data_IF_642080385014
#
_entry.id   IF_642080385014
#
_cell.length_a   1.000
_cell.length_b   1.000
_cell.length_c   1.000
_cell.angle_alpha   90.00
_cell.angle_beta   90.00
_cell.angle_gamma   90.00
#
_symmetry.space_group_name_H-M   'P 1'
#
loop_
_entity.id
_entity.type
_entity.pdbx_description
1 polymer ?
#
# COMPACT_ATOMS: atom_id res chain seq x y z
N UNK A 1 30.05 17.23 8.67
CA UNK A 1 28.37 17.93 8.66
C UNK A 1 28.33 18.61 7.33
N UNK A 2 28.69 19.90 7.07
CA UNK A 2 28.20 20.53 6.06
C UNK A 2 28.01 20.08 4.87
N UNK A 3 29.35 19.59 3.78
CA UNK A 3 29.03 18.82 2.74
C UNK A 3 28.55 18.05 2.54
N UNK A 4 28.25 16.80 3.42
CA UNK A 4 27.11 15.85 3.74
C UNK A 4 25.82 16.16 3.32
N UNK A 5 25.54 17.44 4.82
CA UNK A 5 24.21 17.69 4.38
C UNK A 5 23.29 18.49 2.65
N UNK A 6 24.77 19.02 2.52
CA UNK A 6 24.36 20.08 1.12
C UNK A 6 24.26 18.66 0.05
N UNK A 7 25.14 17.60 0.31
CA UNK A 7 25.20 16.69 -1.19
C UNK A 7 24.06 15.90 -0.76
N UNK A 8 23.25 15.77 0.53
CA UNK A 8 22.01 15.22 0.27
C UNK A 8 20.62 16.38 0.52
N UNK A 9 20.83 17.44 0.31
CA UNK A 9 19.83 18.22 -0.16
C UNK A 9 19.49 18.36 -1.65
N UNK A 10 21.14 17.89 -2.30
CA UNK A 10 20.96 18.18 -3.51
C UNK A 10 19.98 17.04 -4.28
N UNK A 11 20.73 15.69 -3.66
CA UNK A 11 19.70 14.50 -3.61
C UNK A 11 18.38 14.25 -3.58
N UNK A 12 18.12 15.13 -2.29
CA UNK A 12 16.34 15.23 -2.40
C UNK A 12 15.55 16.06 -3.96
N UNK A 13 16.53 17.40 -3.75
CA UNK A 13 16.01 18.01 -5.02
C UNK A 13 15.77 17.05 -6.00
N UNK A 14 16.97 16.85 -6.43
CA UNK A 14 16.75 15.76 -7.78
C UNK A 14 15.58 14.95 -7.81
N UNK A 15 15.43 14.25 -6.63
CA UNK A 15 14.53 13.18 -5.98
C UNK A 15 12.97 13.82 -6.33
N UNK A 16 12.93 15.49 -5.94
CA UNK A 16 11.41 15.79 -5.94
C UNK A 16 11.15 16.79 -7.29
N UNK A 17 12.00 16.82 -8.06
CA UNK A 17 11.79 17.40 -9.22
C UNK A 17 11.55 15.92 -10.41
N UNK A 18 12.20 15.07 -10.00
CA UNK A 18 11.72 13.81 -10.96
C UNK A 18 10.85 13.00 -10.64
N UNK A 19 10.58 12.57 -9.30
CA UNK A 19 10.03 11.43 -9.23
C UNK A 19 9.15 11.92 -8.25
N UNK A 20 9.13 12.57 -7.01
CA UNK A 20 8.22 13.30 -5.98
C UNK A 20 7.11 14.51 -6.86
N UNK A 21 6.96 14.56 -7.64
CA UNK A 21 6.20 15.59 -8.26
C UNK A 21 6.25 17.13 -8.05
N UNK A 22 7.19 17.37 -7.33
CA UNK A 22 7.53 18.46 -6.33
C UNK A 22 6.35 18.53 -5.07
N UNK A 23 6.28 17.80 -4.53
CA UNK A 23 5.22 17.76 -3.06
C UNK A 23 6.39 17.56 -2.21
N UNK A 24 7.99 17.51 -2.00
CA UNK A 24 8.75 18.24 -1.34
C UNK A 24 9.10 19.77 -1.55
N UNK A 25 9.23 20.63 -1.88
CA UNK A 25 9.11 21.81 -2.11
C UNK A 25 10.56 22.10 -0.84
N UNK A 26 11.74 23.70 -1.16
CA UNK A 26 12.36 23.60 -0.25
C UNK A 26 12.06 24.98 0.89
N UNK A 27 10.87 25.15 0.87
CA UNK A 27 10.47 25.92 2.71
C UNK A 27 9.80 24.57 3.31
N UNK A 28 9.09 23.64 2.47
CA UNK A 28 8.49 22.51 3.26
C UNK A 28 9.35 21.81 3.85
N UNK A 29 11.07 21.51 3.25
CA UNK A 29 11.65 20.61 3.90
C UNK A 29 12.41 21.38 5.05
N UNK A 30 12.66 23.15 4.66
CA UNK A 30 13.31 23.72 6.02
C UNK A 30 12.48 23.28 6.94
N UNK A 31 10.76 23.84 6.80
CA UNK A 31 9.98 23.67 8.26
C UNK A 31 10.03 22.40 8.61
N UNK A 32 9.95 21.49 7.97
CA UNK A 32 10.18 20.22 8.86
C UNK A 32 11.29 19.82 9.12
N UNK A 33 12.78 20.21 8.60
CA UNK A 33 14.03 20.02 9.17
C UNK A 33 13.82 19.97 10.71
N UNK A 34 13.72 22.13 11.03
CA UNK A 34 12.78 22.96 12.28
C UNK A 34 12.83 22.16 13.21
N UNK A 35 11.34 20.72 12.97
CA UNK A 35 11.46 20.01 14.11
C UNK A 35 12.85 19.44 14.88
N UNK A 36 13.49 19.34 14.40
CA UNK A 36 14.62 18.61 14.99
C UNK A 36 15.67 19.62 15.49
N UNK A 37 15.29 20.76 15.09
CA UNK A 37 16.45 21.96 15.79
C UNK A 37 16.52 22.30 17.68
N UNK A 38 15.50 21.73 17.93
CA UNK A 38 14.41 21.88 19.30
C UNK A 38 14.66 21.30 20.78
N UNK A 39 14.92 19.84 19.87
CA UNK A 39 13.66 18.94 20.86
C UNK A 39 15.28 18.03 21.96
N UNK A 40 15.82 17.46 21.33
CA UNK A 40 16.90 17.08 21.92
C UNK A 40 18.75 17.62 22.44
N UNK A 41 19.18 18.61 21.88
CA UNK A 41 20.48 19.22 22.31
C UNK A 41 21.51 19.15 21.45
N UNK A 42 20.93 17.67 20.82
CA UNK A 42 22.03 17.17 18.96
C UNK A 42 21.92 18.01 17.89
N UNK A 43 21.07 18.60 18.04
CA UNK A 43 21.50 19.80 16.89
C UNK A 43 21.45 19.46 14.98
N UNK A 44 22.85 19.65 14.64
CA UNK A 44 22.73 19.41 13.69
C UNK A 44 22.97 18.09 13.09
N UNK A 45 23.46 17.14 13.78
CA UNK A 45 23.61 15.33 14.35
C UNK A 45 22.03 15.30 13.58
N UNK A 46 21.07 15.60 14.30
CA UNK A 46 19.59 14.97 13.99
C UNK A 46 19.17 15.46 12.66
N UNK A 47 19.82 16.87 12.22
CA UNK A 47 19.21 16.83 10.70
C UNK A 47 19.51 16.28 9.68
N UNK A 48 21.34 16.15 9.98
CA UNK A 48 21.72 15.31 9.04
C UNK A 48 21.28 13.62 8.77
N UNK A 49 20.76 13.36 9.93
CA UNK A 49 20.03 11.81 9.67
C UNK A 49 18.69 11.93 9.40
N UNK A 50 17.76 13.44 9.85
CA UNK A 50 16.27 13.26 9.23
C UNK A 50 16.67 13.39 7.62
N UNK A 51 17.89 14.44 6.78
CA UNK A 51 17.72 14.29 6.16
C UNK A 51 18.54 13.17 4.76
N UNK A 52 19.35 12.45 5.90
CA UNK A 52 19.65 11.23 5.08
C UNK A 52 18.12 10.27 5.03
N UNK A 53 17.50 10.14 6.11
CA UNK A 53 15.82 9.12 5.96
C UNK A 53 15.29 9.57 5.01
N UNK A 54 14.95 11.20 4.52
CA UNK A 54 13.94 11.57 3.21
C UNK A 54 15.27 11.50 2.22
N UNK A 55 16.20 11.13 2.51
CA UNK A 55 16.95 10.86 0.88
C UNK A 55 16.46 9.59 0.35
N UNK A 56 16.05 8.74 1.16
CA UNK A 56 15.65 7.23 0.72
C UNK A 56 14.15 6.91 0.92
N UNK A 57 13.81 8.37 1.55
CA UNK A 57 11.93 8.29 0.60
C UNK A 57 11.70 7.53 -0.88
N UNK A 58 10.52 6.74 -0.46
CA UNK A 58 10.22 6.05 -1.51
C UNK A 58 8.66 6.66 -1.96
N UNK A 59 8.86 7.64 -2.52
CA UNK A 59 7.49 8.22 -3.18
C UNK A 59 6.92 7.62 -4.41
N UNK A 60 5.84 7.17 -4.21
CA UNK A 60 4.83 6.76 -5.82
C UNK A 60 4.11 7.71 -6.11
N UNK A 61 4.15 8.20 -7.35
CA UNK A 61 3.51 9.54 -7.64
C UNK A 61 2.09 8.93 -8.37
N UNK A 62 1.18 9.47 -9.18
CA UNK A 62 0.18 9.81 -9.66
C UNK A 62 0.48 8.06 -10.88
N UNK A 63 1.40 8.69 -11.61
CA UNK A 63 2.08 7.89 -12.57
C UNK A 63 2.35 6.55 -12.31
N UNK A 64 3.30 6.20 -11.26
CA UNK A 64 3.46 4.94 -10.83
C UNK A 64 2.67 4.22 -10.13
N UNK A 65 2.11 4.86 -9.76
CA UNK A 65 0.40 4.20 -9.18
C UNK A 65 -0.41 3.43 -9.95
N UNK A 66 -0.66 4.78 -11.65
CA UNK A 66 -1.34 3.93 -12.27
C UNK A 66 -0.66 2.74 -13.50
N UNK A 67 1.00 2.97 -13.66
CA UNK A 67 1.71 1.45 -14.15
C UNK A 67 1.51 0.29 -13.21
N UNK A 68 1.60 0.64 -11.80
CA UNK A 68 1.13 -0.72 -11.21
C UNK A 68 -0.20 -1.60 -11.18
N UNK A 69 -1.14 -0.50 -11.34
CA UNK A 69 -2.27 -0.82 -11.58
C UNK A 69 -2.68 -1.65 -12.99
N UNK A 70 -1.89 -1.04 -13.93
CA UNK A 70 -1.87 -1.94 -15.21
C UNK A 70 -0.94 -3.46 -15.14
N UNK A 71 0.55 -3.50 -14.14
CA UNK A 71 0.83 -4.63 -14.20
C UNK A 71 0.77 -5.30 -12.99
N UNK A 72 -0.88 -5.30 -12.37
CA UNK A 72 -1.59 -5.49 -11.08
C UNK A 72 -2.80 -6.85 -12.34
N UNK A 73 -3.41 -5.38 -13.28
CA UNK A 73 -4.06 -6.63 -14.35
C UNK A 73 -3.15 -7.39 -14.99
N UNK A 74 -2.49 -7.05 -15.53
CA UNK A 74 -1.43 -7.86 -16.66
C UNK A 74 -0.91 -8.96 -16.01
N UNK A 75 -0.34 -8.51 -14.89
CA UNK A 75 0.63 -9.68 -14.10
C UNK A 75 -0.29 -10.74 -13.20
N UNK A 76 -0.80 -10.01 -12.59
CA UNK A 76 -1.74 -10.82 -11.20
C UNK A 76 -2.90 -11.83 -11.73
N UNK A 77 -3.89 -10.99 -11.93
CA UNK A 77 -4.75 -11.22 -12.86
C UNK A 77 -4.89 -12.16 -14.17
N UNK A 78 -4.56 -11.34 -15.27
CA UNK A 78 -4.77 -11.59 -16.83
C UNK A 78 -4.06 -13.21 -16.57
N UNK A 79 -3.05 -12.32 -16.74
CA UNK A 79 -1.68 -13.89 -17.35
C UNK A 79 -2.32 -14.83 -16.46
N UNK A 80 -2.46 -15.31 -15.21
CA UNK A 80 -2.45 -16.63 -15.08
C UNK A 80 -3.83 -17.50 -15.54
N UNK A 81 -4.86 -16.32 -15.61
CA UNK A 81 -6.05 -16.91 -16.84
C UNK A 81 -5.48 -17.45 -18.15
N UNK A 82 -4.97 -16.70 -18.67
CA UNK A 82 -4.08 -16.80 -19.70
C UNK A 82 -4.02 -18.67 -19.87
N UNK A 83 -2.90 -18.94 -18.84
CA UNK A 83 -1.67 -19.72 -18.64
C UNK A 83 -2.50 -20.65 -18.18
N UNK A 84 -4.38 -20.64 -17.07
CA UNK A 84 -5.05 -21.93 -17.22
C UNK A 84 -5.66 -22.42 -18.18
N UNK A 85 -5.86 -21.22 -19.10
CA UNK A 85 -6.93 -21.62 -20.41
C UNK A 85 -6.26 -22.32 -21.73
N UNK A 86 -4.57 -22.00 -21.55
CA UNK A 86 -4.02 -22.87 -22.22
C UNK A 86 -3.27 -24.30 -22.19
N UNK A 87 -3.43 -24.44 -20.40
CA UNK A 87 -3.19 -25.65 -19.58
C UNK A 87 -4.05 -26.37 -20.23
N UNK A 88 -5.30 -26.22 -19.93
CA UNK A 88 -6.54 -26.92 -20.25
C UNK A 88 -6.75 -27.44 -21.86
N UNK A 89 -6.37 -26.45 -22.59
CA UNK A 89 -6.64 -27.14 -23.95
C UNK A 89 -5.05 -27.10 -24.77
N UNK A 90 -4.23 -28.64 -23.93
CA UNK A 90 -3.13 -28.61 -24.33
C UNK A 90 -2.20 -27.69 -24.92
N UNK A 91 -2.04 -26.92 -24.12
CA UNK A 91 -1.00 -25.69 -24.19
C UNK A 91 -0.97 -24.79 -25.54
N UNK A 92 -2.41 -24.87 -25.75
CA UNK A 92 -2.80 -24.10 -27.12
C UNK A 92 -2.30 -22.54 -27.16
N UNK A 93 -1.95 -21.51 -28.47
CA UNK A 93 -1.27 -21.01 -28.88
C UNK A 93 -2.18 -20.29 -29.56
N UNK A 94 -3.88 -21.01 -30.07
CA UNK A 94 -4.89 -19.98 -30.65
C UNK A 94 -5.48 -19.04 -29.94
N UNK A 95 -4.88 -17.87 -30.17
CA UNK A 95 -5.07 -16.88 -29.74
C UNK A 95 -6.72 -16.31 -29.78
N UNK A 96 -7.47 -17.07 -31.04
CA UNK A 96 -8.78 -16.77 -31.04
C UNK A 96 -9.62 -17.68 -30.00
N UNK A 97 -9.06 -18.74 -29.68
CA UNK A 97 -9.61 -19.69 -28.63
C UNK A 97 -9.49 -18.92 -27.09
N UNK A 98 -8.04 -18.92 -26.79
CA UNK A 98 -7.71 -18.22 -25.33
C UNK A 98 -8.42 -16.98 -25.48
N UNK A 99 -8.65 -15.81 -25.79
CA UNK A 99 -9.91 -14.51 -26.11
C UNK A 99 -10.97 -14.79 -25.82
N UNK A 100 -11.76 -16.00 -26.56
CA UNK A 100 -12.62 -16.40 -26.30
C UNK A 100 -12.99 -16.93 -24.64
N UNK A 101 -12.03 -17.72 -24.08
CA UNK A 101 -12.28 -17.98 -23.42
C UNK A 101 -12.28 -17.08 -22.02
N UNK A 102 -11.07 -16.32 -22.11
CA UNK A 102 -10.83 -15.22 -21.60
C UNK A 102 -11.60 -13.84 -21.29
N UNK A 103 -12.44 -14.05 -22.20
CA UNK A 103 -13.88 -13.33 -22.17
C UNK A 103 -14.27 -13.56 -21.56
N UNK A 104 -14.73 -14.71 -21.93
CA UNK A 104 -15.74 -15.46 -20.82
C UNK A 104 -15.50 -15.56 -18.96
N UNK A 105 -14.31 -15.54 -18.54
CA UNK A 105 -13.71 -15.54 -17.44
C UNK A 105 -14.04 -13.90 -16.93
N UNK A 106 -13.73 -12.88 -17.90
CA UNK A 106 -13.83 -11.55 -17.44
C UNK A 106 -15.22 -11.04 -17.04
N UNK A 107 -16.41 -11.85 -17.79
CA UNK A 107 -17.80 -11.57 -17.44
C UNK A 107 -17.83 -12.05 -16.47
N UNK A 108 -17.04 -12.88 -15.82
CA UNK A 108 -17.92 -13.73 -14.63
C UNK A 108 -17.06 -13.41 -13.51
N UNK A 109 -16.29 -11.97 -13.70
CA UNK A 109 -15.49 -11.13 -12.54
C UNK A 109 -16.31 -10.20 -11.96
N UNK A 110 -15.79 -9.88 -10.90
CA UNK A 110 -16.47 -8.85 -10.09
C UNK A 110 -15.29 -7.99 -9.13
N UNK A 111 -15.09 -6.66 -9.86
CA UNK A 111 -13.67 -5.95 -9.00
C UNK A 111 -14.13 -5.40 -7.79
N UNK A 112 -13.43 -5.42 -6.50
CA UNK A 112 -14.03 -4.52 -5.22
C UNK A 112 -12.58 -4.15 -4.89
N UNK A 113 -12.98 -2.43 -4.41
CA UNK A 113 -11.95 -2.26 -3.39
C UNK A 113 -12.29 -2.64 -1.71
N UNK A 114 -11.44 -2.56 -1.19
CA UNK A 114 -10.95 -3.18 0.11
C UNK A 114 -11.45 -1.92 1.11
N UNK A 115 -11.98 -1.88 2.34
CA UNK A 115 -12.43 -0.56 2.95
C UNK A 115 -13.44 -0.02 2.48
N UNK A 116 -14.11 1.31 3.21
CA UNK A 116 -15.04 2.18 3.00
C UNK A 116 -14.86 2.92 1.68
N UNK A 117 -15.82 3.11 1.03
CA UNK A 117 -15.90 4.20 -0.29
C UNK A 117 -15.07 5.69 -0.16
N UNK A 118 -14.76 5.66 1.24
CA UNK A 118 -13.80 7.05 1.23
C UNK A 118 -12.79 6.34 1.33
N UNK A 119 -12.31 5.46 1.45
CA UNK A 119 -11.13 5.20 1.39
C UNK A 119 -9.84 4.65 0.06
N UNK A 120 -8.75 4.87 0.04
CA UNK A 120 -7.95 4.18 -1.14
C UNK A 120 -8.31 3.23 -1.68
N UNK A 121 -8.30 2.05 -1.64
CA UNK A 121 -9.21 0.99 -2.29
C UNK A 121 -10.32 1.60 -3.20
N UNK A 122 -11.24 1.95 -2.56
CA UNK A 122 -12.59 2.15 -3.54
C UNK A 122 -12.19 3.52 -4.58
N UNK A 123 -11.32 4.50 -4.45
CA UNK A 123 -10.93 5.06 -5.04
C UNK A 123 -9.60 4.19 -6.18
N UNK A 124 -8.86 3.70 -5.92
CA UNK A 124 -7.76 2.81 -6.59
C UNK A 124 -8.44 2.51 -7.68
N UNK A 125 -10.07 1.88 -7.65
CA UNK A 125 -10.83 0.91 -8.53
C UNK A 125 -11.43 1.50 -10.09
N UNK A 126 -11.50 3.46 -9.70
CA UNK A 126 -11.67 4.39 -10.95
C UNK A 126 -10.47 4.13 -11.58
N UNK A 127 -9.03 4.19 -11.33
CA UNK A 127 -8.01 4.35 -12.39
C UNK A 127 -7.86 2.95 -12.84
N UNK A 128 -8.43 1.90 -11.82
CA UNK A 128 -8.27 0.63 -12.70
C UNK A 128 -8.49 -0.06 -13.51
N UNK A 129 -10.06 0.74 -13.61
CA UNK A 129 -10.47 0.75 -14.87
C UNK A 129 -10.04 1.50 -15.88
N UNK A 130 -9.83 2.49 -15.88
CA UNK A 130 -9.21 3.13 -16.79
C UNK A 130 -8.22 2.74 -17.57
N UNK A 131 -7.15 2.37 -16.71
CA UNK A 131 -5.70 2.24 -17.39
C UNK A 131 -5.67 0.70 -18.00
N UNK A 132 -7.02 -0.05 -17.25
CA UNK A 132 -6.78 -1.66 -18.18
C UNK A 132 -8.24 -1.68 -18.81
N UNK A 133 -8.74 -0.66 -19.32
CA UNK A 133 -9.81 -0.14 -20.40
C UNK A 133 -11.14 -1.73 -20.53
N UNK A 134 -11.22 -1.55 -18.93
CA UNK A 134 -12.42 -2.76 -18.18
C UNK A 134 -13.85 -2.06 -18.60
N UNK A 135 -15.21 -2.40 -18.85
CA UNK A 135 -16.57 -2.50 -18.70
C UNK A 135 -16.54 -2.11 -17.24
N UNK A 136 -17.65 -1.00 -17.05
CA UNK A 136 -17.97 -0.67 -16.01
C UNK A 136 -18.75 -1.71 -14.99
N UNK A 137 -19.69 -2.70 -15.25
CA UNK A 137 -20.03 -3.67 -14.51
C UNK A 137 -19.38 -4.47 -14.43
N UNK A 138 -18.21 -5.09 -14.34
CA UNK A 138 -17.05 -5.62 -14.23
C UNK A 138 -17.39 -5.35 -12.90
N UNK A 139 -17.14 -3.42 -11.94
CA UNK A 139 -17.07 -3.36 -10.75
C UNK A 139 -18.21 -3.00 -9.89
N UNK A 140 -18.53 -3.41 -8.69
CA UNK A 140 -19.55 -3.15 -7.32
C UNK A 140 -18.46 -3.36 -6.45
N UNK A 141 -20.03 -2.65 -5.34
CA UNK A 141 -19.52 -2.44 -4.35
C UNK A 141 -19.87 -3.52 -3.37
N UNK A 142 -19.09 -3.91 -2.26
CA UNK A 142 -19.70 -4.84 -1.51
C UNK A 142 -20.74 -5.34 -1.04
N UNK A 143 -21.52 -4.42 -0.88
CA UNK A 143 -22.98 -4.60 -0.21
C UNK A 143 -23.20 -4.89 -2.21
N UNK A 144 -23.10 -5.00 -2.99
CA UNK A 144 -23.51 -5.48 -4.48
C UNK A 144 -23.54 -7.23 -4.81
N UNK A 145 -22.76 -7.71 -3.86
CA UNK A 145 -22.58 -9.14 -3.79
C UNK A 145 -23.92 -10.04 -3.75
N UNK A 146 -24.50 -9.27 -2.44
CA UNK A 146 -25.34 -10.28 -1.57
C UNK A 146 -26.89 -9.33 -1.97
N UNK A 147 -27.75 -10.33 -2.03
CA UNK A 147 -29.29 -9.89 -2.48
C UNK A 147 -30.23 -10.45 -1.51
N UNK A 148 -31.36 -9.96 -0.62
CA UNK A 148 -32.41 -11.05 0.20
C UNK A 148 -33.52 -10.84 -0.53
N UNK A 149 -33.91 -12.22 -0.44
CA UNK A 149 -35.35 -12.53 -1.16
C UNK A 149 -36.47 -12.25 0.14
N UNK A 150 -37.46 -11.31 -0.60
CA UNK A 150 -38.49 -11.24 0.64
C UNK A 150 -38.61 -10.75 2.00
N UNK A 151 -38.24 -10.00 2.14
CA UNK A 151 -38.23 -8.64 3.00
C UNK A 151 -36.71 -9.53 4.39
N UNK A 152 -37.56 -10.30 4.64
CA UNK A 152 -36.96 -11.48 5.86
C UNK A 152 -36.29 -12.18 5.51
N UNK A 153 -36.21 -12.65 3.99
CA UNK A 153 -35.55 -14.09 3.64
C UNK A 153 -34.03 -14.12 3.41
N UNK A 154 -33.75 -15.16 3.31
CA UNK A 154 -31.92 -15.76 3.03
C UNK A 154 -31.63 -14.66 1.98
N UNK A 155 -29.84 -14.48 3.01
CA UNK A 155 -29.00 -13.70 1.91
C UNK A 155 -28.61 -14.70 0.53
N UNK A 156 -28.48 -14.21 -0.67
CA UNK A 156 -27.97 -15.09 -1.86
C UNK A 156 -27.48 -14.42 -2.19
N UNK A 157 -26.37 -14.57 -2.94
CA UNK A 157 -25.57 -14.03 -4.30
C UNK A 157 -26.92 -13.12 -5.31
N UNK A 158 -26.52 -11.80 -5.63
CA UNK A 158 -27.05 -11.24 -6.69
C UNK A 158 -27.31 -11.29 -7.35
N UNK A 159 -25.87 -12.19 -8.01
CA UNK A 159 -25.24 -12.66 -9.63
C UNK A 159 -24.98 -13.97 -9.40
N UNK A 160 -25.39 -14.90 -9.79
CA UNK A 160 -25.38 -16.27 -9.89
C UNK A 160 -24.37 -16.86 -10.76
N UNK A 161 -23.96 -15.73 -11.46
CA UNK A 161 -23.54 -16.31 -12.85
C UNK A 161 -21.85 -15.71 -12.51
N UNK A 162 -21.29 -14.56 -11.76
CA UNK A 162 -20.29 -14.46 -10.84
C UNK A 162 -19.51 -15.80 -10.23
N UNK A 163 -18.12 -16.04 -10.87
CA UNK A 163 -17.33 -16.85 -10.10
C UNK A 163 -16.01 -16.62 -9.49
N UNK A 164 -15.78 -15.05 -9.94
CA UNK A 164 -15.07 -14.41 -9.24
C UNK A 164 -15.16 -13.53 -8.65
N UNK A 165 -14.35 -13.17 -7.64
CA UNK A 165 -14.41 -11.45 -6.49
C UNK A 165 -12.74 -11.51 -6.53
N UNK A 166 -12.07 -10.52 -7.16
CA UNK A 166 -11.16 -9.66 -6.84
C UNK A 166 -11.30 -8.51 -6.44
N UNK A 167 -10.43 -8.33 -4.58
CA UNK A 167 -10.75 -7.43 -3.74
C UNK A 167 -8.88 -6.89 -4.22
N UNK A 168 -9.08 -5.28 -4.31
CA UNK A 168 -8.11 -4.41 -4.82
C UNK A 168 -7.67 -3.60 -3.59
N UNK A 169 -6.57 -3.37 -3.58
CA UNK A 169 -6.19 -2.39 -2.44
C UNK A 169 -4.60 -1.66 -2.61
N UNK A 170 -4.18 -0.56 -2.32
CA UNK A 170 -3.14 0.16 -1.74
C UNK A 170 -1.83 -0.35 -1.65
N UNK A 171 -2.29 -0.59 -0.06
CA UNK A 171 -1.36 -1.31 0.45
C UNK A 171 -1.59 -2.42 1.87
N UNK A 172 -1.01 -3.36 1.85
CA UNK A 172 -0.89 -4.03 2.72
C UNK A 172 -0.27 -4.03 3.90
N UNK A 173 -0.14 -3.62 4.91
CA UNK A 173 1.05 -3.64 6.04
C UNK A 173 0.77 -4.65 7.18
N UNK A 174 -0.37 -4.59 8.11
CA UNK A 174 -0.24 -5.49 8.98
C UNK A 174 -0.88 -6.70 8.65
N UNK A 175 -1.71 -6.51 7.47
CA UNK A 175 -2.40 -7.51 7.02
C UNK A 175 -4.20 -7.91 7.88
N UNK A 176 -4.13 -6.70 9.04
CA UNK A 176 -5.85 -6.69 9.35
C UNK A 176 -6.73 -6.33 8.76
N UNK A 177 -6.96 -5.29 7.78
CA UNK A 177 -7.76 -5.35 6.94
C UNK A 177 -8.33 -6.14 6.02
N UNK A 178 -7.16 -6.90 5.69
CA UNK A 178 -7.33 -8.31 4.63
C UNK A 178 -8.09 -9.49 5.79
N UNK A 179 -7.62 -9.74 6.60
CA UNK A 179 -8.32 -10.76 7.65
C UNK A 179 -9.44 -10.68 8.00
N UNK A 180 -9.75 -9.05 8.27
CA UNK A 180 -10.99 -8.58 8.52
C UNK A 180 -12.42 -8.49 7.29
N UNK A 181 -12.26 -8.07 6.50
CA UNK A 181 -12.58 -8.05 5.38
C UNK A 181 -12.90 -9.93 4.96
N UNK A 182 -11.70 -10.78 4.81
CA UNK A 182 -12.18 -12.03 5.12
C UNK A 182 -13.30 -12.32 5.70
N UNK A 183 -13.13 -12.26 6.65
CA UNK A 183 -13.69 -12.94 7.91
C UNK A 183 -15.76 -12.51 7.57
N UNK A 184 -15.75 -11.45 7.46
CA UNK A 184 -16.98 -11.08 6.99
C UNK A 184 -17.71 -11.33 5.69
N UNK A 185 -17.00 -11.17 4.57
CA UNK A 185 -17.16 -10.87 3.16
C UNK A 185 -17.07 -12.44 2.49
N UNK A 186 -15.76 -12.52 2.42
CA UNK A 186 -15.37 -13.79 1.83
C UNK A 186 -15.85 -15.42 2.41
N UNK A 187 -16.11 -15.69 3.56
CA UNK A 187 -16.76 -16.48 4.25
C UNK A 187 -18.10 -16.42 3.80
N UNK A 188 -19.08 -15.73 3.64
CA UNK A 188 -20.76 -15.56 3.16
C UNK A 188 -20.42 -16.12 1.58
N UNK A 189 -19.87 -15.03 0.86
CA UNK A 189 -19.47 -15.73 -0.68
C UNK A 189 -19.09 -17.51 -0.58
N UNK A 190 -17.88 -17.89 0.35
CA UNK A 190 -17.89 -19.18 -0.04
C UNK A 190 -19.07 -20.28 0.83
N UNK A 191 -19.36 -19.62 2.05
CA UNK A 191 -20.78 -20.51 2.33
C UNK A 191 -21.95 -20.49 0.87
N UNK A 192 -22.24 -19.68 0.63
CA UNK A 192 -23.18 -19.19 -0.86
C UNK A 192 -22.43 -20.43 -2.15
N UNK A 193 -21.60 -20.21 -2.25
CA UNK A 193 -20.84 -20.55 -3.93
C UNK A 193 -19.74 -21.21 -3.35
N UNK A 194 -19.09 -22.27 -2.71
CA UNK A 194 -17.66 -22.87 -2.35
C UNK A 194 -16.90 -22.56 -3.18
N UNK A 195 -17.19 -22.97 -4.71
CA UNK A 195 -16.53 -22.83 -6.21
C UNK A 195 -15.83 -21.54 -6.56
N UNK A 196 -16.49 -20.46 -5.58
CA UNK A 196 -16.17 -19.23 -6.53
C UNK A 196 -14.60 -18.95 -6.06
N UNK A 197 -13.75 -18.05 -6.91
CA UNK A 197 -12.46 -18.21 -6.99
C UNK A 197 -12.74 -16.39 -6.01
N UNK A 198 -11.98 -16.33 -4.78
CA UNK A 198 -12.20 -14.82 -4.24
C UNK A 198 -10.64 -14.77 -3.88
N UNK A 199 -10.28 -13.50 -4.47
CA UNK A 199 -8.68 -13.12 -4.31
C UNK A 199 -8.37 -11.72 -3.89
N UNK A 200 -7.24 -11.40 -3.10
CA UNK A 200 -6.72 -10.12 -2.82
C UNK A 200 -5.46 -9.87 -3.38
N UNK A 201 -5.81 -8.91 -4.19
CA UNK A 201 -4.57 -8.29 -4.70
C UNK A 201 -4.26 -6.67 -4.36
N UNK A 202 -2.84 -6.55 -4.15
CA UNK A 202 -2.48 -5.38 -3.70
C UNK A 202 -1.38 -4.77 -4.28
N UNK A 203 -0.79 -3.63 -4.43
CA UNK A 203 -0.05 -2.99 -5.19
C UNK A 203 1.45 -3.21 -4.53
N UNK A 204 1.02 -2.82 -2.77
CA UNK A 204 2.08 -2.78 -1.54
C UNK A 204 1.84 -3.62 -0.76
N UNK A 205 2.09 -4.86 -0.06
CA UNK A 205 2.59 -5.39 0.88
C UNK A 205 3.96 -5.83 1.75
N UNK A 206 4.02 -5.35 3.01
CA UNK A 206 4.82 -6.10 3.89
C UNK A 206 4.79 -7.52 3.31
N UNK A 207 5.79 -8.41 3.89
CA UNK A 207 6.06 -9.81 3.72
C UNK A 207 5.40 -10.33 5.05
N UNK A 208 5.03 -9.37 5.97
CA UNK A 208 4.35 -10.21 7.10
C UNK A 208 2.93 -10.07 6.73
N UNK A 209 2.47 -8.73 6.27
CA UNK A 209 1.27 -8.54 6.27
C UNK A 209 0.24 -9.69 5.10
N UNK A 210 1.45 -9.71 3.71
CA UNK A 210 0.91 -10.41 3.00
C UNK A 210 0.68 -11.97 3.23
N UNK A 211 1.48 -12.54 4.63
CA UNK A 211 1.67 -14.01 4.32
C UNK A 211 0.44 -14.02 5.67
N UNK A 212 0.06 -12.73 6.14
CA UNK A 212 -1.23 -12.88 7.34
C UNK A 212 -2.32 -13.40 6.38
N UNK A 213 -2.63 -12.42 5.66
CA UNK A 213 -3.70 -12.79 4.79
C UNK A 213 -3.77 -13.91 3.91
N UNK A 214 -2.79 -14.16 3.56
CA UNK A 214 -2.55 -15.77 2.81
C UNK A 214 -3.18 -16.74 3.88
N UNK A 215 -2.77 -16.81 5.15
CA UNK A 215 -2.24 -18.26 6.43
C UNK A 215 -4.06 -17.71 6.82
N UNK A 216 -4.13 -16.92 7.31
CA UNK A 216 -5.56 -16.75 8.50
C UNK A 216 -6.91 -16.19 7.27
N UNK A 217 -6.88 -16.44 6.10
CA UNK A 217 -7.98 -15.93 5.29
C UNK A 217 -8.47 -17.35 4.50
N UNK A 218 -9.49 -16.99 4.34
CA UNK A 218 -10.51 -17.37 3.26
C UNK A 218 -10.32 -17.02 1.68
N UNK A 219 -9.18 -16.28 1.68
CA UNK A 219 -9.06 -16.18 -0.02
C UNK A 219 -8.37 -17.05 -0.61
N UNK A 220 -8.73 -17.75 -1.97
CA UNK A 220 -8.01 -18.76 -2.80
C UNK A 220 -6.82 -18.01 -3.04
N UNK A 221 -6.37 -16.16 -3.21
CA UNK A 221 -5.04 -16.07 -3.54
C UNK A 221 -5.19 -14.46 -2.71
N UNK A 222 -3.75 -14.74 -1.85
CA UNK A 222 -3.13 -13.32 -1.78
C UNK A 222 -1.90 -12.73 -2.41
N UNK A 223 -1.84 -11.86 -3.13
CA UNK A 223 -0.96 -11.56 -4.20
C UNK A 223 -0.71 -9.91 -4.34
N UNK A 224 0.84 -9.76 -4.48
CA UNK A 224 1.08 -8.52 -3.85
C UNK A 224 2.13 -7.62 -5.39
N UNK A 225 1.73 -6.70 -5.84
CA UNK A 225 2.96 -6.47 -6.63
C UNK A 225 4.73 -5.95 -6.52
N UNK A 226 4.34 -5.13 -5.03
CA UNK A 226 5.58 -4.85 -4.84
C UNK A 226 5.54 -5.59 -3.33
N UNK A 227 6.45 -6.65 -2.89
CA UNK A 227 6.88 -7.22 -1.58
C UNK A 227 8.07 -6.41 -0.99
N UNK A 228 7.49 -5.37 0.26
CA UNK A 228 8.26 -5.11 1.31
C UNK A 228 8.69 -6.27 2.32
N UNK A 229 9.83 -6.72 2.12
CA UNK A 229 10.51 -7.65 2.92
C UNK A 229 11.05 -7.01 3.88
N UNK A 230 12.31 -7.60 5.15
CA UNK A 230 13.01 -7.24 6.05
C UNK A 230 13.62 -6.50 5.31
N UNK A 231 14.49 -6.29 4.71
CA UNK A 231 15.43 -5.51 3.86
C UNK A 231 14.89 -3.52 3.80
N UNK A 232 13.21 -3.31 3.53
CA UNK A 232 12.59 -2.56 4.02
C UNK A 232 11.89 -1.93 4.82
N UNK A 233 12.93 -2.78 6.27
CA UNK A 233 12.41 -2.30 7.52
C UNK A 233 13.68 -1.05 8.05
N UNK A 234 13.38 0.09 8.42
CA UNK A 234 14.72 1.24 8.31
C UNK A 234 15.83 0.60 9.37
N UNK A 235 15.53 0.05 10.14
CA UNK A 235 16.50 -0.19 11.47
C UNK A 235 16.96 -1.96 11.06
N UNK A 236 16.58 -2.42 10.79
CA UNK A 236 16.73 -3.82 10.97
C UNK A 236 18.16 -4.26 10.25
N UNK A 237 18.50 -5.19 10.53
CA UNK A 237 19.86 -5.84 10.53
C UNK A 237 19.77 -5.93 8.82
N UNK A 238 18.90 -6.32 7.86
CA UNK A 238 18.73 -6.52 6.34
C UNK A 238 19.06 -4.98 6.26
N UNK A 239 18.68 -3.97 6.63
CA UNK A 239 17.99 -2.49 6.38
C UNK A 239 18.95 -2.04 5.11
N UNK A 240 18.27 -1.94 3.65
CA UNK A 240 18.73 -1.47 2.50
C UNK A 240 19.74 -0.61 2.62
N UNK A 241 19.24 0.96 3.65
CA UNK A 241 19.20 2.01 3.33
C UNK A 241 20.37 2.10 4.04
N UNK A 242 20.98 1.60 5.07
CA UNK A 242 22.98 2.12 5.35
C UNK A 242 23.23 1.34 4.65
N UNK A 243 23.18 0.26 4.41
CA UNK A 243 24.41 -0.36 2.94
C UNK A 243 25.27 0.01 2.86
N UNK A 244 25.07 1.37 2.57
CA UNK A 244 26.14 1.88 1.44
C UNK A 244 26.03 4.05 2.54
N UNK A 245 25.91 3.35 3.41
CA UNK A 245 25.74 5.13 4.21
C UNK A 245 27.24 5.43 4.87
N UNK A 246 27.31 6.68 4.32
CA UNK A 246 28.43 7.06 4.66
C UNK A 246 29.07 7.32 6.54
N UNK A 247 30.59 7.20 7.07
CA UNK A 247 30.31 6.70 7.93
C UNK A 247 30.16 8.04 9.57
N UNK A 248 29.49 9.24 8.91
CA UNK A 248 28.79 9.91 9.57
C UNK A 248 27.61 9.46 9.84
N UNK A 249 26.71 8.55 9.08
CA UNK A 249 25.27 8.76 9.26
C UNK A 249 25.47 7.27 10.17
N UNK A 250 25.22 7.27 11.36
CA UNK A 250 24.78 6.29 12.25
C UNK A 250 23.67 5.70 12.57
N UNK A 251 23.20 4.58 12.19
CA UNK A 251 21.98 3.76 12.32
C UNK A 251 20.83 3.90 13.36
N UNK A 252 22.05 3.58 14.38
CA UNK A 252 21.90 3.34 15.88
C UNK A 252 21.03 5.01 16.80
N UNK A 253 22.02 5.83 16.27
CA UNK A 253 21.91 7.15 16.17
C UNK A 253 20.08 7.51 15.78
N UNK A 254 20.19 7.19 14.49
CA UNK A 254 18.67 7.21 13.56
C UNK A 254 18.03 6.59 14.26
N UNK A 255 17.72 5.42 14.77
CA UNK A 255 17.08 4.68 14.98
C UNK A 255 16.13 5.33 16.57
N UNK A 256 16.94 5.68 17.39
CA UNK A 256 16.67 6.22 18.74
C UNK A 256 16.42 7.95 18.44
N UNK A 257 16.60 8.81 17.91
CA UNK A 257 16.11 9.82 17.12
C UNK A 257 15.00 9.50 16.82
N UNK A 258 14.35 8.92 15.62
CA UNK A 258 13.53 8.34 15.29
C UNK A 258 11.94 8.13 16.42
N UNK A 259 12.84 6.84 17.64
CA UNK A 259 11.71 6.75 18.50
C UNK A 259 11.34 7.90 19.27
N UNK A 260 12.41 8.57 19.77
CA UNK A 260 12.42 9.53 20.32
C UNK A 260 11.31 10.22 19.95
N UNK A 261 11.24 10.82 19.06
CA UNK A 261 9.86 11.79 18.52
C UNK A 261 8.77 10.73 18.48
N UNK A 262 8.67 9.72 17.91
CA UNK A 262 7.98 8.85 17.79
C UNK A 262 7.11 8.73 18.41
N UNK A 263 7.80 8.26 19.95
CA UNK A 263 6.73 8.27 21.45
C UNK A 263 6.35 9.44 21.48
N UNK A 264 6.55 10.92 21.59
CA UNK A 264 5.61 11.52 21.83
C UNK A 264 4.61 11.52 20.34
N UNK A 265 4.50 11.44 19.48
CA UNK A 265 3.49 11.57 18.15
C UNK A 265 2.82 10.60 18.42
N UNK A 266 2.56 9.38 18.56
CA UNK A 266 1.55 8.15 18.42
C UNK A 266 2.04 7.16 19.98
N UNK A 267 1.28 6.21 19.51
CA UNK A 267 1.69 5.25 20.61
C UNK A 267 2.78 4.72 20.36
N UNK A 268 3.77 4.39 21.82
CA UNK A 268 5.04 4.19 21.98
C UNK A 268 5.51 2.55 21.19
N UNK A 269 4.54 1.62 21.00
CA UNK A 269 4.39 0.26 20.53
C UNK A 269 4.46 0.56 18.57
N UNK A 270 4.22 1.87 18.45
CA UNK A 270 4.33 2.21 16.78
C UNK A 270 4.56 3.73 16.16
N UNK A 271 5.44 4.03 17.82
CA UNK A 271 6.73 4.84 17.41
C UNK A 271 8.25 4.97 15.86
N UNK A 272 7.81 3.91 15.56
CA UNK A 272 8.51 3.66 14.88
C UNK A 272 7.61 3.04 13.06
N UNK A 273 6.58 4.13 13.18
CA UNK A 273 5.45 3.09 11.99
C UNK A 273 4.98 1.95 12.97
N UNK A 274 3.36 1.91 12.67
CA UNK A 274 2.59 1.11 12.79
C UNK A 274 2.78 -0.67 13.04
N UNK A 275 3.05 -1.11 14.22
CA UNK A 275 3.29 -2.31 14.59
C UNK A 275 4.64 -2.27 14.01
N UNK A 276 5.51 -1.70 14.49
CA UNK A 276 7.57 -0.84 14.56
C UNK A 276 7.53 -1.75 13.00
N UNK A 277 6.92 -1.23 11.73
CA UNK A 277 7.16 -1.60 10.62
C UNK A 277 8.25 -0.74 9.82
N UNK A 278 8.57 0.24 10.32
CA UNK A 278 9.80 1.33 9.91
C UNK A 278 10.18 1.25 8.34
N UNK A 279 8.82 1.67 7.85
CA UNK A 279 8.81 2.50 6.24
C UNK A 279 9.32 3.19 6.24
N UNK A 280 9.76 3.76 5.20
CA UNK A 280 10.22 5.26 4.25
C UNK A 280 9.58 4.92 2.85
N UNK A 281 7.91 4.96 2.82
CA UNK A 281 7.34 4.83 1.47
C UNK A 281 6.38 5.99 2.10
N UNK A 282 5.74 6.50 0.86
CA UNK A 282 4.52 7.18 0.72
C UNK A 282 3.52 7.18 -0.56
N UNK A 283 2.48 7.48 -1.25
CA UNK A 283 1.81 7.55 -2.06
C UNK A 283 1.11 9.11 -2.86
N UNK A 284 0.81 9.40 -3.45
CA UNK A 284 0.42 10.56 -3.94
C UNK A 284 -0.78 10.72 -3.15
N UNK A 285 -1.35 9.81 -2.51
CA UNK A 285 -2.68 9.96 -2.06
C UNK A 285 -2.57 10.03 -1.06
N UNK A 286 -1.71 9.68 -0.15
CA UNK A 286 -1.57 9.60 1.57
C UNK A 286 0.00 8.62 1.18
N UNK A 287 0.44 8.52 3.12
CA UNK A 287 1.22 8.06 3.72
C UNK A 287 0.94 7.12 4.42
N UNK A 288 0.99 5.72 4.79
CA UNK A 288 0.64 4.41 5.54
C UNK A 288 1.44 5.20 6.91
N UNK A 289 0.69 4.41 7.85
CA UNK A 289 0.83 4.81 9.11
C UNK A 289 2.42 3.84 9.90
N UNK A 290 2.69 2.84 8.38
CA UNK A 290 3.62 2.02 8.55
C UNK A 290 5.05 2.56 8.21
N UNK A 291 4.61 4.35 8.03
CA UNK A 291 5.88 4.60 7.96
C UNK A 291 6.50 5.30 8.63
N UNK A 292 7.54 5.59 9.28
CA UNK A 292 8.12 6.70 10.12
C UNK A 292 7.23 7.88 10.63
N UNK A 293 6.87 7.66 11.76
CA UNK A 293 6.26 8.94 11.87
C UNK A 293 6.35 10.30 12.23
N UNK A 294 7.66 10.61 12.13
CA UNK A 294 8.69 12.17 11.60
C UNK A 294 8.74 12.24 10.18
N UNK A 295 7.68 11.43 9.60
CA UNK A 295 8.16 11.95 7.80
C UNK A 295 6.36 12.90 7.99
N UNK A 296 5.34 11.98 8.55
CA UNK A 296 3.77 12.27 8.08
C UNK A 296 3.05 12.77 9.18
N UNK A 297 3.72 12.60 10.67
CA UNK A 297 2.78 13.26 11.41
C UNK A 297 2.09 14.63 11.42
N UNK A 298 0.61 14.95 11.72
CA UNK A 298 0.30 16.39 11.41
C UNK A 298 -1.00 16.35 12.51
N UNK A 299 -0.55 16.31 14.05
CA UNK A 299 -1.43 16.46 14.96
C UNK A 299 -0.51 18.15 15.70
N UNK A 300 -1.52 19.07 15.11
CA UNK A 300 -0.47 19.87 16.14
C UNK A 300 -0.46 19.97 17.27
N UNK A 301 -2.12 20.10 17.85
CA UNK A 301 -2.59 20.03 19.66
C UNK A 301 -1.57 19.00 20.36
N UNK A 302 -1.09 17.94 19.80
CA UNK A 302 -0.38 16.71 20.77
C UNK A 302 0.91 17.30 20.59
N UNK A 303 1.60 17.54 19.30
CA UNK A 303 2.59 18.04 19.29
C UNK A 303 2.99 19.12 17.96
N UNK A 304 3.38 20.38 17.51
CA UNK A 304 3.82 21.26 16.64
C UNK A 304 4.72 20.57 15.46
N UNK A 305 4.29 19.67 15.00
CA UNK A 305 5.08 19.11 13.97
C UNK A 305 4.87 19.66 12.94
N UNK A 306 5.89 19.43 11.68
CA UNK A 306 5.54 19.93 10.22
C UNK A 306 6.14 18.95 9.62
N UNK A 307 4.51 17.84 9.03
CA UNK A 307 5.61 16.60 8.22
C UNK A 307 5.58 17.16 6.56
N UNK A 308 6.54 16.24 6.32
CA UNK A 308 7.10 16.81 4.70
C UNK A 308 6.13 16.01 3.66
N UNK A 309 5.55 14.45 4.02
CA UNK A 309 4.65 14.17 3.47
C UNK A 309 3.50 13.74 4.71
N UNK A 310 2.28 14.33 4.18
CA UNK A 310 1.13 14.10 5.08
C UNK A 310 0.19 13.01 5.18
N UNK A 311 -0.22 12.53 6.19
CA UNK A 311 -0.81 11.38 6.34
C UNK A 311 -2.53 12.41 6.90
N UNK A 312 -3.47 11.65 6.18
CA UNK A 312 -4.50 12.06 6.33
C UNK A 312 -5.42 11.16 7.07
N UNK A 313 -5.62 11.44 8.28
CA UNK A 313 -6.39 10.87 9.43
C UNK A 313 -7.16 9.95 8.74
N UNK A 314 -7.64 9.24 9.34
CA UNK A 314 -8.94 8.15 9.74
C UNK A 314 -9.75 8.72 10.66
N UNK A 315 -10.30 10.17 10.57
CA UNK A 315 -11.82 10.57 12.25
C UNK A 315 -12.50 9.93 12.02
N UNK A 316 -12.90 9.23 12.97
CA UNK A 316 -13.99 8.34 13.93
C UNK A 316 -14.67 9.46 14.51
N UNK A 317 -15.85 9.02 14.42
CA UNK A 317 -17.03 10.01 14.93
C UNK A 317 -17.35 9.30 16.78
#
# INVERSE_FOLDING_TARGET
MEPLMRSLKAKIKTLNETIWESRAREPAITEWLDNFAHSSGAGPDEMVHALFLLSNFMYFGDREIRGLLKALYRDVYRYPIIESIRRGHHDTLDSGLIDQHYKAQLRATRFLGVGNPSESGCHLLYYFRQENHLPKDLFIHTHQIFTRRGGAGSMELRDTDVTRYIFIDDFCGSGKQGTEYSQDLVEDVKKLKPEAFVAYYVLFATARGINKVKDETKFDSARTIYELDSSFKCFSAESRYFRKALPEIDPAFCERMCKLYGDKMVASKHALGYDDSQLLIGFHHNTPDNTLPVIWFDEPDRLPWKPIFRRYPKLEW
#
